data_IF_790097817157
#
_entry.id   IF_790097817157
#
_cell.length_a   1.000
_cell.length_b   1.000
_cell.length_c   1.000
_cell.angle_alpha   90.00
_cell.angle_beta   90.00
_cell.angle_gamma   90.00
#
_symmetry.space_group_name_H-M   'P 1'
#
loop_
_entity.id
_entity.type
_entity.pdbx_description
1 polymer ?
#
# COMPACT_ATOMS: atom_id res chain seq x y z
N UNK A 1 29.99 -48.16 -21.17
CA UNK A 1 29.77 -46.62 -20.31
C UNK A 1 29.65 -45.41 -20.88
N UNK A 2 28.93 -44.59 -19.89
CA UNK A 2 27.91 -43.38 -20.27
C UNK A 2 28.37 -42.40 -19.86
N UNK A 3 29.62 -41.52 -20.69
CA UNK A 3 30.40 -40.32 -20.58
C UNK A 3 28.45 -39.31 -20.87
N UNK A 4 29.23 -38.96 -19.40
CA UNK A 4 28.17 -37.62 -18.93
C UNK A 4 28.83 -36.40 -19.18
N UNK A 5 29.14 -36.19 -20.19
CA UNK A 5 29.59 -34.63 -20.38
C UNK A 5 29.09 -33.46 -19.55
N UNK A 6 30.07 -32.86 -18.73
CA UNK A 6 29.96 -31.95 -17.95
C UNK A 6 29.27 -30.38 -18.74
N UNK A 7 28.21 -30.13 -18.53
CA UNK A 7 27.52 -28.80 -18.81
C UNK A 7 28.75 -27.54 -18.47
N UNK A 8 29.49 -27.08 -19.06
CA UNK A 8 30.02 -25.46 -18.76
C UNK A 8 29.28 -24.68 -18.70
N UNK A 9 29.12 -23.83 -17.43
CA UNK A 9 28.57 -23.10 -17.08
C UNK A 9 29.09 -21.98 -17.01
N UNK A 10 28.64 -21.43 -18.36
CA UNK A 10 29.26 -19.69 -19.25
C UNK A 10 29.50 -18.82 -17.97
N UNK A 11 30.37 -18.21 -18.38
CA UNK A 11 31.29 -17.68 -17.16
C UNK A 11 30.25 -15.93 -17.50
N UNK A 12 29.97 -15.86 -18.84
CA UNK A 12 28.76 -14.89 -18.71
C UNK A 12 27.31 -14.99 -18.14
N UNK A 13 26.84 -16.38 -18.00
CA UNK A 13 25.90 -16.45 -17.03
C UNK A 13 26.05 -15.82 -15.74
N UNK A 14 27.71 -16.69 -15.36
CA UNK A 14 28.03 -16.33 -14.09
C UNK A 14 28.12 -14.67 -13.66
N UNK A 15 28.85 -14.07 -14.33
CA UNK A 15 28.97 -12.67 -14.46
C UNK A 15 27.52 -11.54 -14.60
N UNK A 16 26.17 -12.14 -15.11
CA UNK A 16 24.85 -12.00 -15.41
C UNK A 16 24.25 -11.83 -13.91
N UNK A 17 24.56 -12.97 -13.21
CA UNK A 17 23.71 -13.74 -12.22
C UNK A 17 24.83 -12.51 -10.90
N UNK A 18 26.26 -12.17 -11.03
CA UNK A 18 26.73 -11.75 -9.83
C UNK A 18 26.33 -10.34 -10.22
N UNK A 19 25.60 -9.38 -11.21
CA UNK A 19 25.44 -8.52 -11.37
C UNK A 19 24.39 -8.02 -10.83
N UNK A 20 23.43 -8.98 -10.77
CA UNK A 20 21.64 -9.09 -10.58
C UNK A 20 22.18 -8.92 -8.99
N UNK A 21 22.56 -9.51 -8.26
CA UNK A 21 22.93 -9.55 -6.47
C UNK A 21 23.97 -8.11 -5.92
N UNK A 22 24.24 -7.83 -6.71
CA UNK A 22 24.96 -5.82 -6.32
C UNK A 22 24.02 -4.80 -6.41
N UNK A 23 23.04 -5.03 -7.36
CA UNK A 23 21.95 -4.12 -7.48
C UNK A 23 20.77 -4.28 -6.74
N UNK A 24 20.55 -5.22 -6.35
CA UNK A 24 19.08 -5.97 -5.66
C UNK A 24 19.82 -6.06 -4.22
N UNK A 25 19.99 -4.70 -3.53
CA UNK A 25 20.00 -4.42 -1.95
C UNK A 25 18.82 -4.82 -0.91
N UNK A 26 19.83 -6.09 -0.33
CA UNK A 26 18.76 -7.15 0.36
C UNK A 26 17.47 -6.80 1.64
N UNK A 27 16.51 -5.93 0.79
CA UNK A 27 15.19 -5.81 0.85
C UNK A 27 14.32 -5.76 0.09
N UNK A 28 14.09 -6.73 -0.44
CA UNK A 28 12.53 -6.70 -1.51
C UNK A 28 11.58 -5.82 -0.41
N UNK A 29 11.38 -5.03 0.23
CA UNK A 29 10.56 -4.16 0.67
C UNK A 29 9.25 -4.35 -0.24
N UNK A 30 8.04 -5.23 -0.18
CA UNK A 30 7.64 -5.19 -1.31
C UNK A 30 6.50 -3.81 -0.84
N UNK A 31 6.58 -3.28 -2.51
CA UNK A 31 5.75 -2.11 -2.27
C UNK A 31 4.48 -2.96 -1.58
N UNK A 32 4.13 -2.41 -0.94
CA UNK A 32 2.83 -2.22 -0.16
C UNK A 32 1.57 -2.02 -1.20
N UNK A 33 1.25 -2.63 -2.20
CA UNK A 33 0.30 -2.70 -3.59
C UNK A 33 -0.66 -1.99 -2.79
N UNK A 34 -1.57 -1.74 -2.81
CA UNK A 34 -2.93 -1.59 -2.41
C UNK A 34 -3.55 -1.72 -3.92
N UNK A 35 -3.27 -2.53 -4.70
CA UNK A 35 -3.66 -2.85 -5.60
C UNK A 35 -4.11 -4.25 -6.56
N UNK A 36 -4.48 -5.11 -5.55
CA UNK A 36 -4.83 -6.28 -5.12
C UNK A 36 -6.58 -5.46 -4.87
N UNK A 37 -7.37 -6.06 -6.22
CA UNK A 37 -8.85 -5.97 -5.65
C UNK A 37 -8.86 -6.70 -4.41
N UNK A 38 -9.72 -5.72 -3.28
CA UNK A 38 -10.48 -6.59 -2.24
C UNK A 38 -11.43 -7.06 -2.66
N UNK A 39 -11.69 -8.67 -2.26
CA UNK A 39 -12.95 -9.08 -2.13
C UNK A 39 -14.05 -8.68 -1.99
N UNK A 40 -15.16 -8.70 -2.92
CA UNK A 40 -16.51 -7.37 -1.96
C UNK A 40 -16.93 -7.57 -0.81
N UNK A 41 -16.42 -8.89 -0.37
CA UNK A 41 -17.17 -8.95 1.24
C UNK A 41 -16.09 -7.99 2.09
N UNK A 42 -14.86 -8.02 2.06
CA UNK A 42 -13.81 -6.86 2.58
C UNK A 42 -14.45 -5.77 2.99
N UNK A 43 -14.23 -5.16 1.10
CA UNK A 43 -14.80 -3.87 0.61
C UNK A 43 -16.33 -3.49 1.60
N UNK A 44 -17.47 -4.22 1.71
CA UNK A 44 -18.63 -4.17 2.41
C UNK A 44 -17.97 -3.90 4.31
N UNK A 45 -16.88 -4.71 4.78
CA UNK A 45 -16.48 -4.60 6.41
C UNK A 45 -15.95 -3.33 6.18
N UNK A 46 -15.04 -2.95 5.00
CA UNK A 46 -14.12 -1.63 5.37
C UNK A 46 -15.61 -0.22 5.43
N UNK A 47 -16.39 -0.32 4.34
CA UNK A 47 -17.60 0.34 4.41
C UNK A 47 -18.09 0.66 5.89
N UNK A 48 -18.73 -0.61 6.19
CA UNK A 48 -19.42 -0.63 7.85
C UNK A 48 -18.34 0.18 8.56
N UNK A 49 -16.93 -0.53 8.63
CA UNK A 49 -16.18 0.20 9.52
C UNK A 49 -15.54 1.85 9.34
N UNK A 50 -15.86 1.90 8.30
CA UNK A 50 -15.74 3.49 7.69
C UNK A 50 -16.68 4.51 8.16
N UNK A 51 -17.96 4.38 7.79
CA UNK A 51 -19.20 4.58 8.92
C UNK A 51 -19.32 5.01 10.07
N UNK A 52 -18.86 3.75 10.60
CA UNK A 52 -18.49 3.85 12.22
C UNK A 52 -17.85 4.78 12.52
N UNK A 53 -16.58 4.83 11.98
CA UNK A 53 -15.92 5.91 12.45
C UNK A 53 -16.46 7.61 12.26
N UNK A 54 -16.43 7.39 11.01
CA UNK A 54 -17.15 9.10 10.63
C UNK A 54 -18.27 9.09 11.60
N UNK A 55 -19.59 8.30 11.97
CA UNK A 55 -20.31 8.53 12.92
C UNK A 55 -19.75 9.07 14.33
N UNK A 56 -18.46 8.40 14.64
CA UNK A 56 -17.86 9.21 16.27
C UNK A 56 -16.93 10.18 15.99
N UNK A 57 -16.83 10.71 14.37
CA UNK A 57 -15.33 11.68 14.02
C UNK A 57 -15.32 12.39 15.13
N UNK A 58 -16.36 13.35 15.27
CA UNK A 58 -16.77 14.26 16.40
C UNK A 58 -16.18 14.14 17.83
N UNK A 59 -16.21 12.68 18.30
CA UNK A 59 -16.17 12.69 19.99
C UNK A 59 -14.36 11.87 19.65
N UNK A 60 -14.13 11.61 18.79
CA UNK A 60 -12.02 11.47 18.15
C UNK A 60 -11.84 12.37 19.27
N UNK A 61 -10.58 12.03 20.18
CA UNK A 61 -9.48 13.19 19.76
C UNK A 61 -8.73 13.75 18.82
N UNK A 62 -8.82 14.77 18.59
CA UNK A 62 -7.99 15.84 17.95
C UNK A 62 -6.47 15.51 17.05
N UNK A 63 -5.69 14.73 17.88
CA UNK A 63 -4.69 13.83 17.61
C UNK A 63 -5.12 12.37 16.85
N UNK A 64 -6.09 11.67 17.11
CA UNK A 64 -6.30 10.85 16.92
C UNK A 64 -6.85 10.78 15.16
N UNK A 65 -7.66 12.06 14.97
CA UNK A 65 -8.63 12.77 14.21
C UNK A 65 -7.57 12.62 12.59
N UNK A 66 -6.37 13.31 13.08
CA UNK A 66 -5.27 13.61 12.23
C UNK A 66 -4.61 12.93 11.90
N UNK A 67 -4.20 11.79 13.11
CA UNK A 67 -3.46 10.54 12.76
C UNK A 67 -4.40 9.79 11.43
N UNK A 68 -5.45 9.47 11.24
CA UNK A 68 -6.27 8.46 10.53
C UNK A 68 -6.41 9.41 9.69
N UNK A 69 -6.29 10.54 9.09
CA UNK A 69 -6.34 11.89 7.88
C UNK A 69 -5.13 11.72 7.59
N UNK A 70 -4.23 11.45 8.17
CA UNK A 70 -2.58 11.28 7.54
C UNK A 70 -2.88 10.18 6.90
N UNK A 71 -3.00 9.04 7.54
CA UNK A 71 -3.08 7.38 7.19
C UNK A 71 -4.04 7.30 5.67
N UNK A 72 -4.92 7.86 5.88
CA UNK A 72 -5.68 7.32 4.92
C UNK A 72 -5.56 8.15 3.97
N UNK A 73 -4.39 9.49 3.77
CA UNK A 73 -4.21 9.89 2.90
C UNK A 73 -2.67 9.89 2.10
N UNK A 74 -2.43 8.83 2.92
CA UNK A 74 -0.89 7.98 2.80
C UNK A 74 -1.10 7.06 1.88
N UNK A 75 -1.95 6.29 1.91
CA UNK A 75 -2.63 4.91 0.95
C UNK A 75 -2.70 5.32 -0.40
N UNK A 76 -2.90 6.70 -0.95
CA UNK A 76 -2.59 7.17 -2.37
C UNK A 76 -1.12 7.43 -3.30
N UNK A 77 -0.95 7.15 -4.23
CA UNK A 77 0.21 7.43 -4.90
C UNK A 77 0.48 9.17 -4.62
N UNK A 78 1.82 9.10 -4.19
CA UNK A 78 2.11 10.65 -3.82
C UNK A 78 1.58 11.97 -4.71
N UNK A 79 1.35 11.56 -5.89
CA UNK A 79 0.89 12.27 -6.97
C UNK A 79 -0.62 12.55 -7.41
N UNK A 80 -1.36 11.51 -6.57
CA UNK A 80 -2.77 11.76 -6.01
C UNK A 80 -3.34 12.16 -4.61
N UNK A 81 -1.97 12.30 -3.62
CA UNK A 81 -1.92 12.61 -2.57
C UNK A 81 -2.75 14.13 -1.74
N UNK A 82 -2.43 14.88 -2.65
CA UNK A 82 -3.07 16.19 -2.36
C UNK A 82 -4.83 16.51 -3.02
N UNK A 83 -5.28 15.87 -3.99
CA UNK A 83 -6.53 15.35 -5.02
C UNK A 83 -7.26 15.05 -3.34
N UNK A 84 -6.86 13.72 -3.20
CA UNK A 84 -7.64 12.74 -2.64
C UNK A 84 -7.64 13.46 -0.45
N UNK A 85 -6.52 14.15 -0.28
CA UNK A 85 -6.92 14.09 1.03
C UNK A 85 -8.11 15.66 1.31
N UNK A 86 -7.91 16.59 -0.11
CA UNK A 86 -8.90 17.40 -0.37
C UNK A 86 -10.34 16.79 -0.22
N UNK A 87 -10.64 15.50 -1.00
CA UNK A 87 -11.78 14.80 -1.30
C UNK A 87 -12.13 13.61 0.31
N UNK A 88 -11.36 13.72 1.03
CA UNK A 88 -11.57 13.11 2.38
C UNK A 88 -12.13 14.59 3.29
N UNK A 89 -11.48 15.58 3.07
CA UNK A 89 -11.14 16.54 3.87
C UNK A 89 -12.86 17.33 3.63
N UNK A 90 -13.38 17.13 2.20
CA UNK A 90 -14.80 17.78 2.43
C UNK A 90 -15.42 16.62 2.63
N UNK A 91 -15.58 15.32 2.48
CA UNK A 91 -16.29 14.18 2.54
C UNK A 91 -16.38 14.74 4.26
N UNK A 92 -15.29 14.12 5.42
CA UNK A 92 -15.97 14.49 7.15
C UNK A 92 -16.12 15.50 7.13
N UNK A 93 -16.20 17.06 6.30
CA UNK A 93 -16.99 17.87 6.40
C UNK A 93 -18.27 18.03 6.78
N UNK A 94 -18.76 17.38 5.63
CA UNK A 94 -20.13 17.18 5.28
C UNK A 94 -20.90 15.78 5.92
N UNK A 95 -20.16 15.11 6.79
CA UNK A 95 -20.62 13.94 7.77
C UNK A 95 -20.43 14.42 8.95
N UNK A 96 -19.65 15.30 9.35
CA UNK A 96 -19.51 16.14 10.73
C UNK A 96 -20.45 17.12 11.02
N UNK A 97 -21.10 17.64 10.20
CA UNK A 97 -21.90 18.51 10.61
C UNK A 97 -23.51 18.34 11.02
N UNK A 98 -23.48 16.57 10.42
CA UNK A 98 -24.92 16.06 10.28
C UNK A 98 -25.54 15.37 11.67
N UNK A 99 -24.85 16.13 12.93
CA UNK A 99 -24.88 15.80 14.53
C UNK A 99 -25.73 17.15 15.02
#
# INVERSE_FOLDING_TARGET
>A
MAETKPATRNFYDLTKALGRWDNEGGATGSPSKPDTPLGKHEEHILECLGAAVIMQWNDLPTDIQRNLFADAASVSDPARQFELKQRIARFLHEHKNSA
#
